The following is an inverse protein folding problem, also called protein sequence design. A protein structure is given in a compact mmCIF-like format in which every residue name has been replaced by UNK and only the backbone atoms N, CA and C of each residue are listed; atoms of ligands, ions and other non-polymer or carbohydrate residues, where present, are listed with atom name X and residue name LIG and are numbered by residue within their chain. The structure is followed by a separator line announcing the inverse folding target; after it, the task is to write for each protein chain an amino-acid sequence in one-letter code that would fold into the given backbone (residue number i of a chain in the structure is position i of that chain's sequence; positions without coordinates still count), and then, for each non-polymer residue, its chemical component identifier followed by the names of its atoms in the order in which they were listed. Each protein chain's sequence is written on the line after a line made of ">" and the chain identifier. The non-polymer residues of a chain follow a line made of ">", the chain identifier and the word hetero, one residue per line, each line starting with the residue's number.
data_IF_896621057230
#
_entry.id   IF_896621057230
#
_cell.length_a   1.000
_cell.length_b   1.000
_cell.length_c   1.000
_cell.angle_alpha   90.00
_cell.angle_beta   90.00
_cell.angle_gamma   90.00
#
_symmetry.space_group_name_H-M   'P 1'
#
loop_
_entity.id
_entity.type
_entity.pdbx_description
1 polymer ?
#
# COMPACT_ATOMS: atom_id res chain seq x y z
N UNK A 1 -7.70 7.81 4.64
CA UNK A 1 -7.24 9.22 4.61
C UNK A 1 -5.77 9.72 4.26
N UNK A 2 -5.03 9.28 5.41
CA UNK A 2 -3.47 9.50 5.15
C UNK A 2 -2.43 9.37 3.62
N UNK A 3 -3.28 7.78 3.12
CA UNK A 3 -2.57 7.38 1.87
C UNK A 3 -2.45 8.84 0.59
N UNK A 4 -3.89 9.27 1.14
CA UNK A 4 -3.90 10.45 0.38
C UNK A 4 -3.37 11.89 0.32
N UNK A 5 -3.29 12.16 1.85
CA UNK A 5 -2.10 13.28 1.94
C UNK A 5 -0.59 13.18 1.92
N UNK A 6 -0.10 11.86 2.02
CA UNK A 6 1.32 11.25 1.62
C UNK A 6 1.44 11.35 0.12
N UNK A 7 0.29 11.38 -0.48
CA UNK A 7 0.56 10.76 -2.14
C UNK A 7 0.54 12.04 -2.53
N UNK A 8 -0.25 13.43 -2.15
CA UNK A 8 -0.34 14.71 -2.37
C UNK A 8 1.00 15.74 -2.32
N UNK A 9 1.50 15.21 -1.09
CA UNK A 9 3.03 15.90 -0.43
C UNK A 9 3.99 15.56 -1.64
N UNK A 10 4.14 14.12 -1.82
CA UNK A 10 5.15 13.27 -2.20
C UNK A 10 5.62 13.80 -3.98
N UNK A 11 4.20 13.91 -4.59
CA UNK A 11 3.58 14.04 -6.01
C UNK A 11 4.05 15.44 -6.20
N UNK A 12 3.81 16.95 -5.09
CA UNK A 12 4.21 17.87 -5.05
C UNK A 12 5.71 18.10 -4.82
N UNK A 13 6.51 17.57 -3.81
CA UNK A 13 7.85 17.35 -4.32
C UNK A 13 8.33 16.74 -5.29
N UNK A 14 8.30 15.62 -5.98
CA UNK A 14 8.40 15.24 -7.26
C UNK A 14 8.17 15.89 -8.25
N UNK A 15 6.84 16.43 -8.36
CA UNK A 15 7.40 17.62 -9.78
C UNK A 15 8.19 18.94 -9.17
N UNK A 16 8.32 19.30 -7.73
CA UNK A 16 9.11 20.57 -7.98
C UNK A 16 10.60 20.23 -7.65
N UNK A 17 10.82 18.98 -7.77
CA UNK A 17 12.49 19.08 -7.69
C UNK A 17 12.65 17.92 -8.82
N UNK A 18 11.60 17.67 -10.12
CA UNK A 18 11.97 16.58 -10.92
C UNK A 18 12.64 15.70 -10.78
N UNK A 19 12.18 15.02 -9.34
CA UNK A 19 12.18 14.10 -8.71
C UNK A 19 11.60 12.48 -9.43
N UNK A 20 11.91 11.18 -9.48
CA UNK A 20 10.95 9.85 -9.67
C UNK A 20 10.12 9.58 -8.88
N UNK A 21 9.13 9.66 -8.94
CA UNK A 21 7.99 9.25 -7.64
C UNK A 21 7.30 7.51 -8.47
N UNK A 22 7.75 6.31 -7.61
CA UNK A 22 7.16 5.04 -7.97
C UNK A 22 6.40 4.77 -6.93
N UNK A 23 5.11 4.00 -7.09
CA UNK A 23 4.65 3.36 -5.73
C UNK A 23 5.09 1.38 -5.95
N UNK A 24 4.39 1.33 -4.75
CA UNK A 24 5.35 -0.04 -3.90
C UNK A 24 4.17 -0.89 -3.49
N UNK A 25 4.24 -2.61 -3.35
CA UNK A 25 2.37 -2.82 -2.86
C UNK A 25 2.97 -3.08 -1.14
N UNK A 26 1.76 -2.13 -1.15
CA UNK A 26 1.63 -2.33 0.36
C UNK A 26 1.60 -3.98 1.18
N UNK A 27 1.54 -5.12 0.53
CA UNK A 27 1.21 -5.87 0.54
C UNK A 27 2.89 -6.60 0.24
N UNK A 28 3.68 -6.29 -0.27
CA UNK A 28 4.80 -6.92 -0.44
C UNK A 28 6.10 -6.29 0.68
N UNK A 29 5.40 -4.69 0.74
CA UNK A 29 6.13 -3.95 2.58
C UNK A 29 5.86 -4.83 3.66
N UNK A 30 4.55 -5.75 3.71
CA UNK A 30 4.50 -6.37 4.78
C UNK A 30 4.48 -8.18 4.86
N UNK A 31 5.50 -8.30 4.08
CA UNK A 31 5.58 -10.02 3.46
C UNK A 31 4.66 -10.67 2.86
N UNK A 32 3.43 -10.10 2.09
CA UNK A 32 2.34 -10.64 1.71
C UNK A 32 1.38 -11.20 2.78
N UNK A 33 1.59 -10.13 3.71
CA UNK A 33 0.57 -11.01 5.29
C UNK A 33 -0.82 -10.00 5.51
N UNK A 34 -1.96 -10.37 5.77
CA UNK A 34 -3.10 -9.56 5.86
C UNK A 34 -2.89 -8.79 6.21
N UNK A 35 -3.39 -7.34 5.92
CA UNK A 35 -3.19 -6.12 6.57
C UNK A 35 -4.72 -5.52 7.35
N UNK A 36 -4.51 -5.33 8.43
CA UNK A 36 -5.33 -4.46 9.52
C UNK A 36 -6.46 -3.77 8.59
N UNK A 37 -8.23 -4.19 8.42
CA UNK A 37 -8.91 -3.10 8.14
C UNK A 37 -9.82 -2.75 9.47
N UNK A 38 -11.21 -2.58 9.18
CA UNK A 38 -11.94 -2.21 9.81
C UNK A 38 -12.35 -3.69 10.78
N UNK A 39 -12.70 -3.26 12.41
CA UNK A 39 -13.04 -4.29 13.30
C UNK A 39 -11.87 -5.17 13.62
N UNK A 40 -12.61 -6.53 12.79
CA UNK A 40 -12.26 -7.67 12.84
C UNK A 40 -11.37 -8.33 11.15
N UNK A 41 -11.47 -7.17 10.51
CA UNK A 41 -11.28 -7.54 9.01
C UNK A 41 -10.18 -7.22 8.53
N UNK A 42 -9.35 -7.83 7.65
CA UNK A 42 -7.82 -7.18 6.95
C UNK A 42 -8.05 -7.66 5.03
N UNK A 43 -7.56 -6.91 4.56
CA UNK A 43 -7.61 -7.24 3.47
C UNK A 43 -6.12 -8.45 3.66
N UNK A 44 -6.31 -9.12 2.18
CA UNK A 44 -5.72 -10.09 1.82
C UNK A 44 -5.46 -9.90 0.37
N UNK A 45 -4.51 -10.15 -0.52
CA UNK A 45 -4.12 -10.47 -1.67
C UNK A 45 -4.05 -11.63 -1.74
N UNK A 46 -4.89 -11.88 -3.24
CA UNK A 46 -5.09 -13.26 -4.05
C UNK A 46 -4.54 -13.58 -4.58
N UNK A 47 -3.88 -14.94 -5.34
CA UNK A 47 -2.83 -14.80 -6.36
C UNK A 47 -3.35 -14.46 -7.90
N UNK A 48 -4.76 -13.94 -7.90
CA UNK A 48 -5.21 -13.30 -8.89
C UNK A 48 -4.67 -11.97 -9.14
N UNK A 49 -3.92 -11.51 -8.22
CA UNK A 49 -3.99 -9.83 -8.02
C UNK A 49 -5.37 -9.07 -7.09
N UNK A 50 -6.17 -9.58 -6.80
CA UNK A 50 -7.57 -9.24 -6.16
C UNK A 50 -7.43 -8.85 -4.90
N UNK A 51 -7.75 -7.77 -4.38
CA UNK A 51 -7.78 -7.28 -2.77
C UNK A 51 -8.75 -7.57 -2.27
N UNK A 52 -9.08 -8.56 -1.47
CA UNK A 52 -10.48 -8.65 -0.84
C UNK A 52 -10.49 -8.22 1.17
N UNK A 53 -11.58 -8.42 1.06
CA UNK A 53 -11.83 -8.36 2.82
C UNK A 53 -12.03 -9.72 3.54
N UNK A 54 -11.37 -10.07 4.20
CA UNK A 54 -11.45 -11.30 4.74
C UNK A 54 -11.44 -10.90 7.13
N UNK A 55 -11.76 -12.01 7.31
CA UNK A 55 -11.82 -12.11 8.95
C UNK A 55 -10.98 -12.78 8.90
N UNK A 56 -9.80 -12.53 8.97
CA UNK A 56 -8.23 -12.65 9.73
C UNK A 56 -7.80 -12.13 10.42
N UNK A 57 -6.94 -12.43 11.32
CA UNK A 57 -5.99 -11.77 12.39
C UNK A 57 -5.13 -10.84 11.10
N UNK A 58 -4.72 -9.66 11.32
CA UNK A 58 -3.89 -8.91 10.99
C UNK A 58 -2.25 -9.40 11.61
N UNK A 59 -1.31 -9.48 10.48
CA UNK A 59 0.10 -9.53 11.35
C UNK A 59 0.30 -8.16 11.74
N UNK A 60 0.99 -7.68 12.92
CA UNK A 60 2.28 -6.82 13.13
C UNK A 60 3.03 -6.52 12.10
N UNK A 61 2.90 -5.46 11.34
CA UNK A 61 3.41 -4.39 10.29
C UNK A 61 5.17 -4.29 10.32
N UNK A 62 5.53 -4.72 9.74
CA UNK A 62 7.62 -5.28 9.59
C UNK A 62 7.89 -4.38 8.58
N UNK A 63 8.49 -3.36 8.79
CA UNK A 63 9.32 -2.91 7.24
C UNK A 63 10.11 -3.89 7.12
N UNK A 64 10.27 -4.29 5.87
CA UNK A 64 11.64 -5.28 5.15
C UNK A 64 12.62 -4.49 5.41
N UNK A 65 13.91 -5.23 5.91
CA UNK A 65 15.19 -4.32 5.81
C UNK A 65 15.92 -4.06 4.84
N UNK A 66 15.33 -4.80 3.26
CA UNK A 66 16.06 -4.11 1.82
C UNK A 66 14.81 -3.64 1.14
N UNK A 67 14.79 -2.42 0.69
CA UNK A 67 13.63 -2.21 -0.09
C UNK A 67 13.80 -2.25 -1.44
N UNK A 68 14.89 -2.71 -1.64
CA UNK A 68 15.72 -2.96 -3.16
C UNK A 68 15.24 -3.42 -4.40
N UNK A 69 14.63 -4.66 -3.14
CA UNK A 69 14.04 -5.60 -3.91
C UNK A 69 12.49 -5.64 -3.95
N UNK A 70 12.03 -4.54 -3.77
CA UNK A 70 10.51 -4.19 -3.82
C UNK A 70 10.42 -4.20 -5.29
N UNK A 71 9.08 -4.32 -5.78
CA UNK A 71 8.68 -3.75 -7.15
C UNK A 71 8.31 -3.00 -7.27
N UNK A 72 8.82 -1.94 -8.03
CA UNK A 72 8.10 -0.67 -8.45
C UNK A 72 7.16 -0.16 -9.17
N UNK A 73 6.50 0.37 -9.18
CA UNK A 73 5.65 0.95 -10.71
C UNK A 73 5.09 1.93 -10.81
N UNK A 74 5.22 2.60 -12.09
CA UNK A 74 4.77 3.68 -12.33
C UNK A 74 3.60 3.92 -12.19
N UNK A 75 2.72 3.63 -12.37
CA UNK A 75 1.26 3.72 -11.38
C UNK A 75 1.37 4.17 -10.13
N UNK A 76 1.27 5.27 -10.10
CA UNK A 76 1.23 5.91 -8.96
C UNK A 76 0.15 5.96 -8.03
N UNK A 77 -1.23 6.00 -8.55
CA UNK A 77 -1.91 6.01 -7.71
C UNK A 77 -2.57 4.98 -6.96
N UNK A 78 -3.10 6.16 -5.38
CA UNK A 78 -3.53 4.92 -4.63
C UNK A 78 -4.50 4.62 -4.54
N UNK A 79 -4.33 3.01 -3.69
CA UNK A 79 -5.62 2.15 -4.33
C UNK A 79 -6.25 2.55 -3.29
N UNK A 80 -7.78 2.77 -3.60
CA UNK A 80 -8.61 3.09 -2.69
C UNK A 80 -9.90 2.06 -2.62
N UNK A 81 -9.23 1.24 -1.79
CA UNK A 81 -10.22 -0.10 -1.45
C UNK A 81 -11.61 -0.20 -0.55
N UNK A 82 -11.29 1.02 -0.04
CA UNK A 82 -12.27 1.46 1.18
C UNK A 82 -12.98 2.72 0.71
N UNK A 83 -14.67 2.35 0.80
CA UNK A 83 -15.18 3.27 0.05
C UNK A 83 -15.62 4.87 1.39
N UNK A 84 -16.33 5.71 0.72
CA UNK A 84 -15.66 6.95 1.80
C UNK A 84 -17.12 6.60 2.91
N UNK A 85 -16.47 6.57 4.50
CA UNK A 85 -17.49 6.47 5.09
C UNK A 85 -17.81 8.30 5.41
#
# INVERSE_FOLDING_TARGET
>A
MGIKVAYVILKTLSIARNLPLHAVSGFELNGNSPIKANKNLSFVLKENGEIILKKVEAKEFKIPSNLSKLNKTNDILPNYIIDAV
#
